data_IF_224479278936
#
_entry.id   IF_224479278936
#
_cell.length_a   1.000
_cell.length_b   1.000
_cell.length_c   1.000
_cell.angle_alpha   90.00
_cell.angle_beta   90.00
_cell.angle_gamma   90.00
#
_symmetry.space_group_name_H-M   'P 1'
#
loop_
_entity.id
_entity.type
_entity.pdbx_description
1 polymer ?
#
# COMPACT_ATOMS: atom_id res chain seq x y z
N UNK A 1 -18.98 -35.27 16.93
CA UNK A 1 -19.70 -36.22 15.14
C UNK A 1 -19.71 -34.73 14.68
N UNK A 2 -19.09 -35.80 13.05
CA UNK A 2 -19.08 -34.53 12.38
C UNK A 2 -20.40 -34.33 11.89
N UNK A 3 -20.56 -33.34 11.22
CA UNK A 3 -22.07 -32.58 10.63
C UNK A 3 -22.27 -33.59 9.19
N UNK A 4 -22.81 -34.45 8.58
CA UNK A 4 -23.39 -35.03 7.48
C UNK A 4 -23.26 -33.72 5.88
N UNK A 5 -23.55 -32.27 6.45
CA UNK A 5 -23.93 -31.89 5.63
C UNK A 5 -22.89 -30.55 5.81
N UNK A 6 -22.19 -30.04 4.40
CA UNK A 6 -21.53 -29.01 4.12
C UNK A 6 -21.64 -27.37 4.83
N UNK A 7 -20.41 -26.89 5.08
CA UNK A 7 -19.94 -25.27 5.89
C UNK A 7 -19.55 -24.81 4.63
N UNK A 8 -20.39 -23.75 3.74
CA UNK A 8 -19.57 -23.04 2.76
C UNK A 8 -19.22 -21.83 3.08
N UNK A 9 -18.16 -21.34 2.51
CA UNK A 9 -17.62 -19.97 3.17
C UNK A 9 -17.17 -19.29 1.91
N UNK A 10 -18.22 -18.28 1.44
CA UNK A 10 -17.09 -17.51 -0.07
C UNK A 10 -17.40 -16.09 0.83
N UNK A 11 -15.79 -14.87 -0.30
CA UNK A 11 -15.63 -14.13 0.42
C UNK A 11 -15.02 -13.53 -1.07
N UNK A 12 -15.60 -12.35 -1.44
CA UNK A 12 -14.89 -11.65 -2.42
C UNK A 12 -14.42 -10.07 -1.77
N UNK A 13 -13.07 -9.39 -2.17
CA UNK A 13 -12.51 -8.32 -1.97
C UNK A 13 -13.65 -7.39 -3.38
N UNK A 14 -14.18 -6.30 -3.43
CA UNK A 14 -14.46 -5.43 -4.29
C UNK A 14 -13.66 -4.49 -5.15
N UNK A 15 -12.04 -4.89 -4.88
CA UNK A 15 -11.09 -4.36 -5.66
C UNK A 15 -10.06 -5.65 -5.65
N UNK A 16 -8.92 -5.69 -6.64
CA UNK A 16 -7.46 -6.56 -6.16
C UNK A 16 -6.77 -5.15 -5.80
N UNK A 17 -6.66 -4.33 -6.30
CA UNK A 17 -5.88 -3.08 -6.01
C UNK A 17 -6.53 -1.71 -5.00
N UNK A 18 -5.92 -1.53 -3.53
CA UNK A 18 -6.48 -0.41 -2.97
C UNK A 18 -5.17 0.67 -2.49
N UNK A 19 -5.61 1.56 -2.29
CA UNK A 19 -4.30 2.72 -2.04
C UNK A 19 -4.73 2.89 -0.51
N UNK A 20 -3.39 3.43 -0.25
CA UNK A 20 -3.32 3.46 1.53
C UNK A 20 -4.42 4.40 2.18
N UNK A 21 -5.25 4.24 2.93
CA UNK A 21 -6.34 4.84 3.43
C UNK A 21 -7.53 4.82 3.02
N UNK A 22 -7.35 3.39 1.84
CA UNK A 22 -8.92 3.17 1.60
C UNK A 22 -8.84 2.24 2.28
N UNK A 23 -10.49 2.38 2.33
CA UNK A 23 -11.35 1.65 2.53
C UNK A 23 -11.31 0.01 1.76
N UNK A 24 -11.10 -1.35 2.58
CA UNK A 24 -11.05 -2.55 1.87
C UNK A 24 -12.64 -2.97 2.66
N UNK A 25 -13.09 -3.69 0.87
CA UNK A 25 -14.95 -3.89 1.71
C UNK A 25 -14.28 -5.50 1.31
N UNK A 26 -15.00 -6.31 1.80
CA UNK A 26 -14.69 -7.63 2.17
C UNK A 26 -16.39 -8.27 2.32
N UNK A 27 -16.77 -8.82 1.01
CA UNK A 27 -17.88 -9.23 1.10
C UNK A 27 -18.25 -10.79 1.42
N UNK A 28 -19.00 -11.27 2.46
CA UNK A 28 -18.92 -12.34 3.27
C UNK A 28 -20.16 -12.80 3.19
N UNK A 29 -20.27 -14.14 2.22
CA UNK A 29 -21.60 -15.03 2.01
C UNK A 29 -20.72 -16.50 3.16
N UNK A 30 -22.22 -17.23 3.69
CA UNK A 30 -21.94 -18.19 4.40
C UNK A 30 -23.15 -18.65 4.40
N UNK A 31 -23.18 -20.59 4.25
CA UNK A 31 -24.20 -21.26 3.82
C UNK A 31 -23.87 -22.46 4.56
N UNK A 32 -24.69 -22.01 5.84
CA UNK A 32 -24.15 -23.35 6.67
C UNK A 32 -25.38 -24.24 6.70
N UNK A 33 -25.49 -25.43 5.55
CA UNK A 33 -26.48 -26.19 5.77
C UNK A 33 -25.62 -27.52 6.78
N UNK A 34 -25.05 -27.33 7.48
CA UNK A 34 -24.23 -28.32 8.46
C UNK A 34 -25.33 -27.91 9.91
N UNK A 35 -24.92 -28.93 11.18
CA UNK A 35 -26.03 -28.79 11.86
C UNK A 35 -25.23 -27.94 13.05
N UNK A 36 -24.12 -27.58 13.17
CA UNK A 36 -22.90 -26.62 13.65
C UNK A 36 -24.00 -24.97 13.62
N UNK A 37 -23.73 -24.37 14.93
CA UNK A 37 -24.07 -22.86 15.41
C UNK A 37 -22.75 -22.06 14.75
N UNK A 38 -22.43 -21.37 14.24
CA UNK A 38 -21.57 -20.53 14.20
C UNK A 38 -21.24 -19.23 15.17
N UNK A 39 -20.45 -18.89 15.49
CA UNK A 39 -20.62 -17.94 17.02
C UNK A 39 -20.41 -16.42 16.43
N UNK A 40 -19.08 -16.35 15.86
CA UNK A 40 -18.74 -14.89 15.39
C UNK A 40 -18.01 -15.02 14.21
N UNK A 41 -17.54 -14.35 13.53
CA UNK A 41 -16.48 -14.44 12.53
C UNK A 41 -15.23 -12.90 13.13
N UNK A 42 -14.07 -13.38 12.24
CA UNK A 42 -12.86 -12.20 12.52
C UNK A 42 -12.49 -12.07 11.23
N UNK A 43 -12.16 -10.95 10.84
CA UNK A 43 -11.31 -10.24 9.37
C UNK A 43 -10.61 -9.72 10.37
N UNK A 44 -9.38 -9.91 9.10
CA UNK A 44 -8.00 -9.50 9.71
C UNK A 44 -7.04 -8.91 8.10
N UNK A 45 -6.89 -8.10 8.44
CA UNK A 45 -5.71 -7.69 7.27
C UNK A 45 -4.27 -8.22 7.60
N UNK A 46 -3.61 -9.01 6.89
CA UNK A 46 -2.13 -9.26 7.87
C UNK A 46 -1.16 -8.64 6.17
N UNK A 47 -0.08 -8.11 6.61
CA UNK A 47 1.03 -7.88 6.18
C UNK A 47 1.94 -9.49 6.33
N UNK A 48 2.59 -9.50 5.28
CA UNK A 48 3.52 -10.91 5.12
C UNK A 48 4.64 -9.76 4.62
N UNK A 49 5.55 -9.83 5.34
CA UNK A 49 7.30 -9.81 4.59
C UNK A 49 8.21 -10.46 4.50
N UNK A 50 8.53 -10.75 3.08
CA UNK A 50 9.82 -12.13 3.13
C UNK A 50 11.05 -11.56 2.88
N UNK A 51 11.73 -11.86 3.77
CA UNK A 51 13.51 -10.80 3.90
C UNK A 51 14.08 -12.38 2.90
N UNK A 52 14.47 -11.99 1.34
CA UNK A 52 15.23 -12.58 0.63
C UNK A 52 16.79 -12.56 0.41
N UNK A 53 17.28 -11.36 1.19
CA UNK A 53 18.61 -10.97 1.32
C UNK A 53 19.03 -11.81 2.17
N UNK A 54 20.45 -12.18 2.43
CA UNK A 54 21.80 -12.53 3.71
C UNK A 54 21.02 -13.92 4.20
N UNK A 55 19.92 -13.77 4.66
CA UNK A 55 19.56 -14.61 5.59
C UNK A 55 17.55 -14.70 5.42
N UNK A 56 16.78 -15.21 4.91
CA UNK A 56 15.48 -16.17 4.90
C UNK A 56 14.78 -15.57 6.05
N UNK A 57 13.98 -15.24 6.55
CA UNK A 57 13.23 -14.65 7.17
C UNK A 57 11.63 -14.33 6.99
N UNK A 58 10.25 -14.63 7.63
CA UNK A 58 9.50 -14.13 7.21
C UNK A 58 8.51 -13.33 8.64
N UNK A 59 8.61 -12.51 8.49
CA UNK A 59 7.77 -11.43 9.54
C UNK A 59 5.49 -11.94 8.89
N UNK A 60 5.21 -11.60 10.04
CA UNK A 60 3.67 -12.01 9.56
C UNK A 60 2.97 -10.78 10.91
N UNK A 61 2.12 -9.78 10.04
CA UNK A 61 1.83 -8.53 11.15
C UNK A 61 0.19 -8.79 10.95
N UNK A 62 -0.19 -8.51 11.66
CA UNK A 62 -2.07 -8.19 11.64
C UNK A 62 -2.26 -6.37 11.48
N UNK A 63 -2.22 -6.08 10.38
CA UNK A 63 -2.58 -4.15 10.16
C UNK A 63 -4.01 -3.79 10.48
N UNK A 64 -4.57 -4.93 9.77
CA UNK A 64 -6.26 -3.99 10.74
C UNK A 64 -7.02 -5.76 11.20
N UNK A 65 -7.83 -5.39 12.71
CA UNK A 65 -8.21 -6.53 12.77
C UNK A 65 -10.01 -5.60 12.74
N UNK A 66 -10.89 -6.91 12.58
CA UNK A 66 -12.71 -6.38 13.13
C UNK A 66 -13.39 -7.78 13.66
N UNK A 67 -13.92 -8.11 14.52
CA UNK A 67 -14.10 -8.77 15.42
C UNK A 67 -15.53 -8.45 15.20
N UNK A 68 -16.63 -9.17 14.79
CA UNK A 68 -18.40 -9.32 14.64
C UNK A 68 -19.30 -10.46 15.55
N UNK A 69 -20.00 -9.66 15.61
CA UNK A 69 -21.57 -10.70 16.24
C UNK A 69 -22.60 -10.61 15.38
N UNK A 70 -22.46 -9.33 14.70
CA UNK A 70 -23.91 -8.91 14.32
C UNK A 70 -24.49 -10.19 13.16
N UNK A 71 -25.33 -10.79 13.15
CA UNK A 71 -26.04 -11.93 12.09
C UNK A 71 -25.39 -12.90 12.96
N UNK A 72 -24.76 -13.24 14.20
CA UNK A 72 -24.19 -14.36 15.17
C UNK A 72 -25.47 -14.69 16.21
N UNK A 73 -25.00 -15.87 16.24
CA UNK A 73 -25.27 -17.08 15.91
C UNK A 73 -26.00 -17.60 14.30
N UNK A 74 -25.28 -17.85 13.50
CA UNK A 74 -25.70 -18.87 12.52
C UNK A 74 -26.30 -19.79 12.61
N UNK A 75 -27.31 -19.96 12.75
CA UNK A 75 -27.92 -21.12 12.90
C UNK A 75 -28.14 -22.18 11.96
N UNK A 76 -28.17 -23.66 12.42
CA UNK A 76 -28.61 -24.79 11.09
C UNK A 76 -29.02 -24.19 9.91
N UNK A 77 -29.36 -24.84 9.12
CA UNK A 77 -29.66 -24.44 7.76
C UNK A 77 -29.87 -23.01 7.30
N UNK A 78 -29.36 -22.18 7.54
CA UNK A 78 -29.36 -20.89 7.47
C UNK A 78 -28.23 -19.89 6.15
N UNK A 79 -28.55 -18.46 5.89
CA UNK A 79 -27.54 -18.20 4.96
C UNK A 79 -26.82 -17.02 5.74
N UNK A 80 -25.96 -16.34 5.85
CA UNK A 80 -25.70 -15.10 6.15
C UNK A 80 -25.09 -14.45 5.07
N UNK A 81 -25.49 -13.19 4.67
CA UNK A 81 -24.78 -12.24 3.36
C UNK A 81 -24.05 -10.92 4.45
N UNK A 82 -22.99 -10.07 4.32
CA UNK A 82 -22.70 -9.16 4.77
C UNK A 82 -21.44 -8.73 4.16
N UNK A 83 -21.42 -7.71 4.01
CA UNK A 83 -20.16 -6.55 4.19
C UNK A 83 -19.84 -5.91 4.96
N UNK A 84 -17.98 -5.89 4.83
CA UNK A 84 -17.19 -5.75 6.18
C UNK A 84 -16.24 -4.64 5.79
N UNK A 85 -16.17 -3.77 6.54
CA UNK A 85 -15.10 -2.82 5.85
C UNK A 85 -13.93 -2.83 6.61
N UNK A 86 -12.56 -2.79 6.09
CA UNK A 86 -11.43 -2.50 6.77
C UNK A 86 -10.73 -1.21 6.23
N UNK A 87 -9.94 -0.69 7.00
CA UNK A 87 -8.76 0.53 6.90
C UNK A 87 -7.78 0.07 7.23
N UNK A 88 -6.71 -0.19 5.95
CA UNK A 88 -5.02 -0.74 7.09
C UNK A 88 -4.17 0.71 6.91
N UNK A 89 -4.00 1.07 8.00
CA UNK A 89 -2.98 2.23 8.74
C UNK A 89 -2.22 1.90 9.41
N UNK A 90 -1.16 2.23 9.03
CA UNK A 90 0.35 2.59 9.85
C UNK A 90 0.00 3.49 11.81
N UNK A 91 -1.44 4.40 11.26
CA UNK A 91 -1.50 5.24 12.55
C UNK A 91 -1.76 3.70 13.64
N UNK A 92 -2.14 3.10 13.44
CA UNK A 92 -2.77 2.14 14.16
C UNK A 92 -2.14 0.79 14.85
N UNK A 93 -0.70 0.30 14.09
CA UNK A 93 0.02 -0.14 14.33
C UNK A 93 1.41 0.26 14.40
N UNK A 94 1.83 1.74 14.97
CA UNK A 94 3.07 2.10 15.27
C UNK A 94 4.46 1.40 16.75
N UNK A 95 3.25 0.51 17.62
CA UNK A 95 3.07 -0.72 18.44
C UNK A 95 4.13 -1.72 18.08
N UNK A 96 3.40 -2.05 16.60
CA UNK A 96 4.16 -3.88 15.77
C UNK A 96 5.45 -3.45 15.51
N UNK A 97 6.41 -4.39 16.31
CA UNK A 97 7.44 -4.36 15.44
C UNK A 97 7.80 -5.48 14.19
N UNK A 98 8.37 -5.76 13.53
CA UNK A 98 8.41 -6.78 12.05
C UNK A 98 7.63 -6.61 11.18
N UNK A 99 7.15 -4.75 11.11
CA UNK A 99 6.30 -4.50 10.06
C UNK A 99 6.76 -4.10 9.06
N UNK A 100 6.54 -3.93 7.96
CA UNK A 100 7.29 -3.38 6.65
C UNK A 100 6.49 -2.27 6.32
N UNK A 101 7.94 -1.18 6.59
CA UNK A 101 7.17 0.45 6.29
C UNK A 101 8.03 0.89 5.20
N UNK A 102 7.34 2.09 4.62
CA UNK A 102 7.95 2.56 2.96
C UNK A 102 9.17 3.76 3.74
N UNK A 103 9.29 3.53 4.87
CA UNK A 103 9.80 4.79 5.27
C UNK A 103 10.54 4.42 6.81
N UNK A 104 11.41 5.65 7.41
CA UNK A 104 11.65 5.27 9.23
C UNK A 104 10.17 5.77 9.82
N UNK A 105 10.07 4.71 10.77
CA UNK A 105 8.71 5.20 11.84
C UNK A 105 8.78 6.50 12.17
N UNK A 106 10.11 7.08 12.80
CA UNK A 106 9.88 8.71 12.92
C UNK A 106 9.25 9.64 12.40
N UNK A 107 9.06 9.70 10.98
CA UNK A 107 8.92 10.09 10.22
C UNK A 107 7.25 10.36 9.98
N UNK A 108 6.72 11.64 9.25
CA UNK A 108 5.13 11.53 9.36
C UNK A 108 4.36 11.07 8.03
N UNK A 109 5.85 11.13 7.32
CA UNK A 109 5.12 10.75 6.00
C UNK A 109 5.10 9.25 5.26
N UNK A 110 5.32 8.70 6.74
CA UNK A 110 5.69 6.92 6.60
C UNK A 110 4.29 6.55 6.44
N UNK A 111 4.35 5.52 5.57
CA UNK A 111 3.07 3.92 5.19
C UNK A 111 3.69 2.82 5.56
N UNK A 112 2.78 2.07 5.37
CA UNK A 112 2.81 0.98 5.03
C UNK A 112 3.63 0.69 3.94
N UNK A 113 4.50 -0.20 4.22
CA UNK A 113 5.05 -0.65 2.66
C UNK A 113 4.41 -0.98 1.67
N UNK A 114 4.01 -1.07 0.70
CA UNK A 114 3.64 -0.82 -0.31
C UNK A 114 3.74 -2.51 -0.90
N UNK A 115 2.65 -3.59 -1.73
CA UNK A 115 2.96 -4.88 -1.98
C UNK A 115 3.88 -4.94 -2.98
N UNK A 116 4.69 -5.80 -2.79
CA UNK A 116 5.76 -5.92 -3.88
C UNK A 116 5.51 -6.17 -5.05
N UNK A 117 5.55 -5.90 -6.42
CA UNK A 117 5.36 -6.44 -7.87
C UNK A 117 6.00 -7.28 -8.37
N UNK A 118 5.76 -8.50 -8.40
CA UNK A 118 6.98 -9.45 -9.26
C UNK A 118 6.92 -9.48 -10.51
N UNK A 119 7.82 -8.81 -11.19
CA UNK A 119 7.51 -9.42 -13.13
C UNK A 119 7.94 -10.68 -13.37
N UNK A 120 7.73 -11.30 -14.40
CA UNK A 120 7.63 -12.63 -14.52
C UNK A 120 9.89 -13.13 -14.72
N UNK A 121 10.31 -12.15 -14.89
CA UNK A 121 12.17 -12.45 -14.71
C UNK A 121 12.36 -11.84 -13.61
N UNK A 122 11.87 -11.62 -12.61
CA UNK A 122 12.97 -10.65 -11.47
C UNK A 122 12.74 -11.99 -10.44
N UNK A 123 14.11 -12.25 -10.44
CA UNK A 123 14.45 -13.07 -9.23
C UNK A 123 14.21 -12.53 -7.52
N UNK A 124 12.99 -13.30 -6.64
CA UNK A 124 13.17 -12.29 -5.41
C UNK A 124 14.22 -12.21 -4.54
N UNK A 125 15.22 -12.93 -4.89
CA UNK A 125 16.75 -12.44 -3.70
C UNK A 125 16.94 -10.87 -4.61
N UNK A 126 17.11 -10.27 -5.70
CA UNK A 126 17.57 -9.28 -5.87
C UNK A 126 16.72 -8.09 -5.58
N UNK A 127 14.98 -7.60 -4.85
CA UNK A 127 14.32 -6.96 -4.09
C UNK A 127 14.60 -7.18 -3.14
N UNK A 128 15.57 -7.71 -2.24
CA UNK A 128 15.32 -7.40 -0.63
C UNK A 128 14.29 -8.00 0.16
N UNK A 129 13.48 -7.25 0.23
CA UNK A 129 12.30 -7.74 1.22
C UNK A 129 11.22 -7.33 0.00
N UNK A 130 10.06 -8.70 0.02
CA UNK A 130 9.09 -8.90 -0.48
C UNK A 130 7.98 -8.56 0.49
N UNK A 131 6.94 -7.53 -0.18
CA UNK A 131 5.75 -7.61 0.91
C UNK A 131 4.70 -7.95 0.37
N UNK A 132 3.79 -8.44 0.56
CA UNK A 132 2.71 -9.30 0.40
C UNK A 132 1.33 -8.94 1.59
N UNK A 133 -0.32 -8.79 1.07
CA UNK A 133 -1.42 -8.49 1.66
C UNK A 133 -2.33 -9.24 1.67
N UNK A 134 -2.72 -10.12 2.19
CA UNK A 134 -3.76 -11.29 2.27
C UNK A 134 -5.10 -10.39 3.55
N UNK A 135 -6.19 -10.67 2.94
CA UNK A 135 -7.21 -10.55 4.12
C UNK A 135 -7.38 -12.01 4.05
N UNK A 136 -7.44 -12.21 5.95
CA UNK A 136 -8.25 -13.04 6.39
C UNK A 136 -9.40 -13.28 7.07
N UNK A 137 -10.28 -13.80 6.67
CA UNK A 137 -11.92 -14.19 6.78
C UNK A 137 -11.67 -15.67 7.65
N UNK A 138 -11.53 -15.67 9.13
CA UNK A 138 -11.90 -16.61 10.07
C UNK A 138 -13.57 -16.83 10.96
N UNK A 139 -14.30 -17.81 10.24
CA UNK A 139 -15.77 -18.26 10.64
C UNK A 139 -15.12 -19.31 12.36
N UNK A 140 -15.77 -18.74 13.29
CA UNK A 140 -15.84 -19.12 14.57
C UNK A 140 -16.90 -20.30 14.85
N UNK A 141 -16.42 -21.44 15.01
CA UNK A 141 -17.46 -22.69 14.94
C UNK A 141 -18.24 -23.72 16.01
N UNK A 142 -19.45 -23.33 16.20
CA UNK A 142 -19.52 -24.12 17.95
C UNK A 142 -18.73 -25.73 17.57
N UNK A 143 -17.91 -26.00 18.67
CA UNK A 143 -17.70 -27.32 19.21
C UNK A 143 -17.20 -28.03 17.69
N UNK A 144 -16.32 -27.51 16.67
CA UNK A 144 -15.48 -27.96 15.86
C UNK A 144 -14.33 -27.09 15.40
N UNK A 145 -14.09 -26.96 14.71
CA UNK A 145 -13.00 -26.36 13.96
C UNK A 145 -13.41 -25.21 13.19
N UNK A 146 -12.59 -24.02 13.08
CA UNK A 146 -12.75 -22.57 12.63
C UNK A 146 -12.40 -22.51 11.24
N UNK A 147 -13.11 -22.54 10.25
CA UNK A 147 -13.32 -22.00 9.07
C UNK A 147 -12.66 -20.72 8.31
N UNK A 148 -11.28 -20.73 7.67
CA UNK A 148 -10.71 -19.32 7.20
C UNK A 148 -10.31 -19.45 5.69
N UNK A 149 -10.89 -18.30 5.27
CA UNK A 149 -10.05 -17.98 3.69
C UNK A 149 -9.38 -16.60 3.84
N UNK A 150 -7.96 -16.85 2.95
CA UNK A 150 -7.23 -15.78 2.59
C UNK A 150 -7.70 -15.32 1.56
N UNK A 151 -7.37 -14.18 1.18
CA UNK A 151 -7.94 -13.20 -0.10
C UNK A 151 -6.60 -11.91 -0.77
N UNK A 152 -5.82 -12.53 -1.22
CA UNK A 152 -4.48 -11.59 -1.52
C UNK A 152 -5.08 -10.10 -2.10
N UNK A 153 -4.46 -9.27 -2.05
CA UNK A 153 -4.86 -8.24 -2.56
C UNK A 153 -3.45 -7.53 -2.79
N UNK A 154 -3.40 -6.25 -3.74
CA UNK A 154 -2.25 -5.00 -3.64
C UNK A 154 -2.41 -3.94 -2.91
N UNK A 155 -1.65 -3.63 -2.03
CA UNK A 155 -1.56 -2.19 -1.63
C UNK A 155 -0.67 -0.95 -1.95
N UNK A 156 -0.53 -0.01 -2.53
CA UNK A 156 -0.39 0.68 -2.90
C UNK A 156 -0.38 2.16 -2.72
N UNK A 157 0.61 3.38 -3.20
CA UNK A 157 0.23 4.57 -3.54
C UNK A 157 -1.05 5.11 -4.29
N UNK A 158 -1.37 6.36 -4.13
CA UNK A 158 -2.14 6.77 -4.89
C UNK A 158 -1.54 7.03 -6.49
N UNK A 159 -2.46 7.12 -7.62
CA UNK A 159 -1.82 7.71 -8.52
C UNK A 159 -1.51 9.32 -9.19
N UNK A 160 -0.18 9.60 -8.85
CA UNK A 160 0.44 10.58 -8.70
C UNK A 160 -0.91 11.84 -10.10
N UNK A 161 -1.01 12.91 -10.05
CA UNK A 161 -2.01 13.70 -11.05
C UNK A 161 -1.41 13.73 -11.89
N UNK A 162 -2.00 13.53 -13.83
CA UNK A 162 -1.28 14.13 -14.65
C UNK A 162 -0.56 14.86 -14.83
N UNK A 163 1.10 14.79 -15.16
CA UNK A 163 1.98 16.05 -15.49
C UNK A 163 1.46 16.52 -16.75
N UNK A 164 1.54 18.34 -16.45
CA UNK A 164 0.81 19.15 -18.10
C UNK A 164 2.08 18.80 -18.62
N UNK A 165 1.97 18.68 -19.91
CA UNK A 165 3.22 18.59 -21.11
C UNK A 165 3.52 19.75 -21.29
N UNK A 166 5.03 19.36 -21.31
CA UNK A 166 6.33 20.30 -21.23
C UNK A 166 5.83 21.50 -22.01
N UNK A 167 5.12 22.80 -20.98
CA UNK A 167 4.82 23.91 -22.26
C UNK A 167 6.37 24.60 -22.67
N UNK A 168 7.31 23.93 -23.51
CA UNK A 168 8.22 24.30 -23.54
C UNK A 168 8.67 24.16 -25.91
N UNK A 169 7.92 25.63 -26.52
CA UNK A 169 7.88 25.11 -27.73
C UNK A 169 9.38 26.31 -27.84
N UNK A 170 10.22 25.14 -28.24
CA UNK A 170 11.80 25.84 -28.71
C UNK A 170 11.30 26.57 -30.16
N UNK A 171 10.59 27.66 -30.43
CA UNK A 171 10.90 28.34 -31.49
C UNK A 171 12.17 28.38 -31.83
N UNK A 172 12.66 27.72 -32.99
CA UNK A 172 13.27 27.46 -33.98
C UNK A 172 13.18 28.77 -34.78
N UNK A 173 13.37 29.55 -34.66
CA UNK A 173 13.33 30.69 -36.30
C UNK A 173 14.51 30.08 -37.23
N UNK A 174 14.40 29.35 -38.13
CA UNK A 174 15.02 29.52 -39.46
C UNK A 174 15.52 30.81 -39.90
N UNK A 175 16.62 31.07 -39.99
CA UNK A 175 16.61 32.52 -40.49
C UNK A 175 17.93 31.64 -41.72
N UNK A 176 17.22 32.03 -42.93
CA UNK A 176 17.63 31.86 -44.04
C UNK A 176 18.94 33.23 -44.06
N UNK A 177 20.29 32.63 -44.41
CA UNK A 177 21.14 33.80 -44.46
C UNK A 177 22.75 32.70 -44.52
N UNK A 178 23.24 32.56 -45.71
CA UNK A 178 24.43 32.40 -46.24
C UNK A 178 25.80 32.68 -45.81
N UNK A 179 26.58 32.25 -44.57
CA UNK A 179 28.08 31.62 -45.13
C UNK A 179 28.91 31.56 -43.96
N UNK A 180 30.03 30.57 -44.81
CA UNK A 180 30.99 29.80 -44.02
C UNK A 180 31.55 30.06 -43.21
N UNK A 181 32.05 29.34 -41.87
CA UNK A 181 33.22 29.31 -41.05
C UNK A 181 32.89 28.63 -39.66
N UNK A 182 33.42 28.40 -39.15
CA UNK A 182 34.00 28.05 -37.92
C UNK A 182 33.08 28.16 -36.46
N UNK A 183 32.21 26.83 -35.73
CA UNK A 183 32.02 26.36 -34.51
C UNK A 183 32.78 26.67 -33.50
N UNK A 184 33.31 27.79 -32.92
CA UNK A 184 33.61 27.59 -31.47
C UNK A 184 33.25 26.74 -30.83
N UNK A 185 33.21 25.49 -29.87
CA UNK A 185 32.68 25.02 -28.86
C UNK A 185 32.35 26.09 -27.77
N UNK A 186 31.44 26.47 -27.59
CA UNK A 186 31.22 27.60 -26.41
C UNK A 186 31.17 26.63 -25.20
N UNK A 187 31.68 26.98 -24.32
CA UNK A 187 31.39 26.11 -22.67
C UNK A 187 30.45 26.97 -21.55
N UNK A 188 29.67 27.84 -22.14
CA UNK A 188 29.00 28.20 -21.15
C UNK A 188 27.24 27.70 -21.94
N UNK A 189 27.05 26.54 -21.10
CA UNK A 189 25.77 26.11 -21.01
C UNK A 189 24.63 26.63 -20.29
N UNK A 190 25.13 27.26 -19.48
CA UNK A 190 24.30 28.06 -18.33
C UNK A 190 24.06 29.36 -18.43
N UNK A 191 23.06 30.07 -19.54
CA UNK A 191 22.78 31.66 -20.05
C UNK A 191 21.53 31.87 -19.19
N UNK A 192 21.77 32.34 -17.99
CA UNK A 192 20.32 32.82 -17.20
C UNK A 192 20.08 34.10 -18.09
N UNK A 193 19.43 34.06 -19.11
CA UNK A 193 19.29 35.35 -19.77
C UNK A 193 17.43 35.78 -18.88
N UNK A 194 18.12 37.16 -18.18
CA UNK A 194 17.25 37.40 -17.53
C UNK A 194 16.48 38.54 -17.65
N UNK A 195 15.96 38.14 -19.57
CA UNK A 195 15.22 38.88 -20.25
C UNK A 195 13.40 38.36 -19.81
N UNK A 196 12.89 38.92 -18.86
CA UNK A 196 11.63 39.41 -18.85
C UNK A 196 10.87 39.78 -19.35
N UNK A 197 10.23 39.25 -20.35
CA UNK A 197 9.37 39.35 -21.78
C UNK A 197 8.53 39.11 -20.93
N UNK A 198 7.42 39.60 -20.28
CA UNK A 198 5.55 39.77 -20.19
C UNK A 198 4.72 38.41 -20.42
N UNK A 199 5.13 37.40 -20.63
CA UNK A 199 3.75 36.30 -20.46
C UNK A 199 3.86 35.08 -19.82
N UNK A 200 5.05 34.65 -19.00
CA UNK A 200 5.11 33.65 -18.96
C UNK A 200 4.59 33.38 -17.22
N UNK A 201 4.05 32.10 -16.80
CA UNK A 201 3.57 31.75 -15.72
C UNK A 201 5.01 31.76 -15.00
N UNK A 202 4.89 32.76 -14.09
CA UNK A 202 6.29 33.24 -12.70
C UNK A 202 5.92 31.78 -12.23
N UNK A 203 6.37 30.73 -12.18
CA UNK A 203 6.78 29.79 -11.79
C UNK A 203 7.97 30.17 -9.96
N UNK A 204 7.43 30.88 -9.31
CA UNK A 204 7.90 31.04 -8.04
C UNK A 204 8.54 29.91 -7.25
N UNK A 205 10.36 29.79 -7.35
CA UNK A 205 10.63 28.61 -7.09
C UNK A 205 10.68 28.81 -4.91
N UNK A 206 10.03 27.96 -4.55
CA UNK A 206 9.52 27.98 -3.44
C UNK A 206 10.85 26.93 -2.99
N UNK A 207 12.06 27.45 -2.13
CA UNK A 207 12.88 26.31 -1.74
C UNK A 207 12.15 25.74 0.15
N UNK A 208 12.36 24.79 -0.14
CA UNK A 208 12.11 23.62 1.50
C UNK A 208 13.21 23.25 1.36
N UNK A 209 13.21 22.53 3.45
CA UNK A 209 14.11 22.09 3.61
C UNK A 209 14.13 20.37 3.17
N UNK A 210 15.16 19.74 2.57
CA UNK A 210 14.73 18.56 2.36
C UNK A 210 14.67 17.25 3.41
N UNK A 211 15.10 17.57 4.77
CA UNK A 211 14.89 17.16 5.70
C UNK A 211 13.15 16.97 5.85
N UNK A 212 12.61 15.37 6.18
CA UNK A 212 11.66 14.81 6.73
C UNK A 212 11.07 15.25 7.77
N UNK A 213 9.78 16.06 8.10
CA UNK A 213 9.61 16.40 9.19
C UNK A 213 9.35 15.37 10.34
N UNK A 214 9.57 14.80 11.42
CA UNK A 214 9.65 14.11 12.17
C UNK A 214 8.37 14.02 13.13
N UNK A 215 7.79 13.06 13.75
CA UNK A 215 6.63 12.54 14.29
C UNK A 215 6.38 13.33 15.58
N UNK A 216 5.54 14.01 15.88
CA UNK A 216 5.55 14.78 17.93
C UNK A 216 5.36 13.74 18.38
N UNK A 217 6.31 13.86 19.91
CA UNK A 217 6.49 12.79 20.51
C UNK A 217 7.71 11.22 20.48
N UNK A 218 8.46 11.70 19.31
CA UNK A 218 9.57 10.50 18.78
C UNK A 218 10.83 10.91 19.60
N UNK A 219 11.27 11.03 20.55
CA UNK A 219 12.54 10.97 20.94
C UNK A 219 13.58 9.66 20.73
N UNK A 220 14.21 9.97 20.28
CA UNK A 220 15.52 8.96 19.76
C UNK A 220 16.30 8.66 20.87
N UNK A 221 16.32 7.56 21.47
CA UNK A 221 17.34 6.78 22.85
C UNK A 221 19.05 7.53 22.17
N UNK A 222 19.24 6.84 20.79
CA UNK A 222 20.30 6.91 20.48
C UNK A 222 21.13 8.57 20.04
N UNK A 223 20.32 9.88 20.01
CA UNK A 223 21.11 11.17 19.99
C UNK A 223 21.98 11.84 21.49
N UNK A 224 21.91 11.01 22.39
CA UNK A 224 22.48 11.18 23.73
C UNK A 224 24.19 10.16 23.92
N UNK A 225 24.91 9.99 22.79
CA UNK A 225 26.08 10.18 23.25
C UNK A 225 27.56 10.90 22.18
N UNK A 226 27.51 11.84 22.43
CA UNK A 226 28.57 12.90 21.99
C UNK A 226 30.17 12.20 22.34
#
# INVERSE_FOLDING_TARGET
>A
MMSPAPLHLECTLDKEMYYHGENINVNVVVTNNSNKTLRKIRIAVKQFAEICLFTNAHYKCTVADLESDEGFPVTPCSTLTKVYSLTPLLANNKDKRGLALDGKLKHEDTNLASSTIMGSNTQKENLGIVVQYKVKVKIVVSMGGDLSVELPFTLTHPKPPPTPSPSRQFDQQCRDGNQANDIPIDHNLIQLDANFDGNGHDDDFIFEEFARIRLKGHEDPDETET
#
